data_IF_839710943462
#
_entry.id   IF_839710943462
#
_cell.length_a   1.000
_cell.length_b   1.000
_cell.length_c   1.000
_cell.angle_alpha   90.00
_cell.angle_beta   90.00
_cell.angle_gamma   90.00
#
_symmetry.space_group_name_H-M   'P 1'
#
loop_
_entity.id
_entity.type
_entity.pdbx_description
1 polymer ?
#
# COMPACT_ATOMS: atom_id res chain seq x y z
N UNK A 1 9.60 6.12 -6.74
CA UNK A 1 9.51 5.77 -5.68
C UNK A 1 9.86 4.79 -4.91
N UNK A 2 10.04 5.26 -3.35
CA UNK A 2 9.82 3.67 -2.81
C UNK A 2 8.54 3.54 -2.18
N UNK A 3 8.45 2.62 -2.16
CA UNK A 3 6.78 2.14 -1.35
C UNK A 3 6.87 0.81 -0.61
N UNK A 4 6.32 0.68 0.29
CA UNK A 4 5.84 -0.67 1.09
C UNK A 4 4.65 -1.02 0.62
N UNK A 5 4.55 -2.24 0.06
CA UNK A 5 3.83 -3.03 -1.06
C UNK A 5 3.78 -4.14 -0.82
N UNK A 6 2.03 -4.68 -0.46
CA UNK A 6 1.75 -6.11 0.35
C UNK A 6 2.04 -6.65 -1.25
N UNK A 7 2.84 -8.03 -0.98
CA UNK A 7 3.32 -9.07 -2.23
C UNK A 7 1.99 -10.32 -2.23
N UNK A 8 1.73 -11.01 -0.76
CA UNK A 8 0.59 -11.53 -1.07
C UNK A 8 -0.15 -11.72 -0.11
N UNK A 9 -1.48 -12.35 -0.51
CA UNK A 9 -2.84 -12.08 0.71
C UNK A 9 -2.20 -13.59 1.67
N UNK A 10 -1.32 -12.98 2.30
CA UNK A 10 -0.69 -13.73 3.72
C UNK A 10 -0.44 -12.91 4.51
N UNK A 11 0.25 -13.21 6.06
CA UNK A 11 0.38 -12.57 7.04
C UNK A 11 1.74 -11.71 6.75
N UNK A 12 2.09 -10.71 6.91
CA UNK A 12 3.29 -10.18 6.80
C UNK A 12 3.99 -10.22 5.56
N UNK A 13 3.33 -10.11 4.38
CA UNK A 13 4.05 -10.33 2.99
C UNK A 13 3.80 -9.03 2.45
N UNK A 14 4.37 -8.18 3.23
CA UNK A 14 4.82 -7.39 2.14
C UNK A 14 6.63 -6.67 2.13
N UNK A 15 6.87 -5.80 1.19
CA UNK A 15 8.27 -5.73 0.98
C UNK A 15 8.10 -3.58 0.48
N UNK A 16 9.70 -3.61 0.70
CA UNK A 16 9.72 -2.35 0.42
C UNK A 16 10.06 -2.45 -1.53
N UNK A 17 9.28 -1.98 -2.12
CA UNK A 17 9.46 -1.61 -3.75
C UNK A 17 10.27 -0.42 -3.99
N UNK A 18 10.66 -0.39 -5.01
CA UNK A 18 11.11 0.94 -6.00
C UNK A 18 10.12 0.53 -7.10
N UNK A 19 8.86 1.87 -7.24
CA UNK A 19 8.04 1.64 -8.48
C UNK A 19 8.65 3.24 -8.56
N UNK A 20 7.53 2.98 -10.39
CA UNK A 20 7.91 4.40 -10.83
C UNK A 20 6.83 5.73 -10.11
N UNK A 21 7.06 7.14 -10.28
CA UNK A 21 6.16 8.01 -10.21
C UNK A 21 5.30 8.10 -10.75
N UNK A 22 3.79 7.95 -10.24
CA UNK A 22 2.46 8.01 -10.75
C UNK A 22 2.28 9.25 -11.56
N UNK A 23 1.93 9.61 -12.73
CA UNK A 23 1.52 10.49 -13.87
C UNK A 23 -0.05 10.68 -13.08
N UNK A 24 -0.43 12.00 -12.53
CA UNK A 24 -2.10 12.20 -12.19
C UNK A 24 -2.70 12.35 -13.19
N UNK A 25 -3.74 12.01 -13.11
CA UNK A 25 -5.32 12.16 -14.42
C UNK A 25 -5.83 13.42 -14.28
N UNK A 26 -6.77 13.67 -14.93
CA UNK A 26 -7.53 14.46 -14.95
C UNK A 26 -8.09 14.81 -13.65
N UNK A 27 -7.65 16.14 -12.54
CA UNK A 27 -8.17 16.76 -11.42
C UNK A 27 -7.98 15.25 -10.66
N UNK A 28 -6.56 14.95 -10.93
CA UNK A 28 -5.43 14.41 -9.39
C UNK A 28 -4.64 15.38 -9.64
N UNK A 29 -4.02 14.98 -7.85
CA UNK A 29 -2.78 15.53 -8.06
C UNK A 29 -1.29 14.78 -7.21
N UNK A 30 -0.75 15.04 -7.61
CA UNK A 30 0.54 14.15 -7.29
C UNK A 30 1.32 14.45 -5.67
N UNK A 31 1.52 14.00 -4.85
CA UNK A 31 2.25 14.65 -3.30
C UNK A 31 3.31 13.99 -3.21
N UNK A 32 4.35 14.48 -2.61
CA UNK A 32 5.58 14.31 -2.27
C UNK A 32 5.38 13.73 -0.43
N UNK A 33 5.33 12.87 -0.33
CA UNK A 33 4.98 11.97 1.02
C UNK A 33 6.09 12.44 1.80
N UNK A 34 5.93 13.15 2.54
CA UNK A 34 7.13 13.23 4.26
C UNK A 34 6.97 12.13 5.08
N UNK A 35 5.63 11.67 5.47
CA UNK A 35 5.47 11.27 6.44
C UNK A 35 4.22 10.67 6.58
N UNK A 36 3.87 9.47 7.02
CA UNK A 36 2.51 8.67 7.18
C UNK A 36 2.20 7.92 8.50
N UNK A 37 1.02 8.08 9.03
CA UNK A 37 0.96 7.02 10.46
C UNK A 37 0.64 5.81 10.00
N UNK A 38 0.65 4.71 10.76
CA UNK A 38 -0.01 3.40 10.98
C UNK A 38 -1.02 3.35 11.70
N UNK A 39 -2.03 2.60 10.92
CA UNK A 39 -3.14 2.81 11.64
C UNK A 39 -3.31 1.30 12.44
N UNK A 40 -4.40 1.38 12.89
CA UNK A 40 -5.36 -0.35 12.87
C UNK A 40 -5.48 -1.20 11.89
N UNK A 41 -5.81 -0.63 10.87
CA UNK A 41 -6.87 -1.00 9.79
C UNK A 41 -5.39 -1.75 8.98
N UNK A 42 -4.24 -1.01 9.02
CA UNK A 42 -2.97 -0.94 8.71
C UNK A 42 -2.61 -2.49 8.70
N UNK A 43 -2.59 -2.76 10.49
CA UNK A 43 -2.31 -3.86 11.17
C UNK A 43 -2.86 -5.06 10.56
N UNK A 44 -4.95 -4.75 10.49
CA UNK A 44 -5.22 -5.85 9.75
C UNK A 44 -4.81 -6.30 8.46
N UNK A 45 -4.90 -5.67 7.31
CA UNK A 45 -4.03 -6.08 6.47
C UNK A 45 -2.56 -6.77 6.42
N UNK A 46 -1.67 -6.00 7.21
CA UNK A 46 -0.36 -6.40 7.29
C UNK A 46 -0.72 -8.33 7.83
N UNK A 47 -1.73 -8.27 8.93
CA UNK A 47 -1.90 -9.95 9.77
C UNK A 47 -2.50 -10.24 8.73
N UNK A 48 -3.29 -10.37 7.53
CA UNK A 48 -4.07 -10.84 6.84
C UNK A 48 -5.20 -11.42 7.76
N UNK A 49 -5.94 -10.73 8.81
CA UNK A 49 -7.31 -10.87 8.96
C UNK A 49 -8.53 -10.58 8.22
N UNK A 50 -9.68 -11.80 8.40
CA UNK A 50 -10.74 -11.70 7.85
C UNK A 50 -11.85 -10.29 7.75
N UNK A 51 -11.80 -10.49 6.81
CA UNK A 51 -12.90 -8.77 6.46
C UNK A 51 -11.90 -8.22 5.73
N UNK A 52 -10.07 -8.14 5.40
CA UNK A 52 -10.10 -7.32 4.74
C UNK A 52 -9.20 -8.16 3.40
N UNK A 53 -9.83 -8.76 2.94
CA UNK A 53 -9.60 -9.70 1.55
C UNK A 53 -9.70 -9.05 0.29
N UNK A 54 -10.43 -7.82 0.12
CA UNK A 54 -10.64 -7.23 -0.74
C UNK A 54 -9.64 -6.11 -1.06
N UNK A 55 -8.44 -6.08 -0.03
CA UNK A 55 -7.47 -5.66 -0.27
C UNK A 55 -6.56 -6.20 -1.28
N UNK A 56 -5.86 -5.70 -2.44
CA UNK A 56 -5.29 -6.24 -3.26
C UNK A 56 -3.59 -6.53 -3.32
N UNK A 57 -3.12 -7.53 -3.34
CA UNK A 57 -1.60 -7.86 -3.22
C UNK A 57 -1.01 -6.10 -3.62
N UNK A 58 -1.26 -6.16 -5.08
CA UNK A 58 -1.34 -4.82 -5.82
C UNK A 58 -1.90 -4.00 -6.28
N UNK A 59 -1.65 -2.79 -5.25
CA UNK A 59 -2.45 -1.44 -6.17
C UNK A 59 -1.88 -0.85 -7.23
N UNK A 60 -1.81 -0.91 -8.55
CA UNK A 60 -1.47 0.09 -9.58
C UNK A 60 -1.79 1.52 -9.26
#
# INVERSE_FOLDING_TARGET
MKALRRQAREARAVAMEQVEDPIPGHGEVLLEVRHCGVCGSDLHVYLNHKGYESVLPRVT
#
